data_IF_404492986358
#
_entry.id   IF_404492986358
#
_cell.length_a   1.000
_cell.length_b   1.000
_cell.length_c   1.000
_cell.angle_alpha   90.00
_cell.angle_beta   90.00
_cell.angle_gamma   90.00
#
_symmetry.space_group_name_H-M   'P 1'
#
loop_
_entity.id
_entity.type
_entity.pdbx_description
1 polymer ?
#
# COMPACT_ATOMS: atom_id res chain seq x y z
N UNK A 1 12.91 -14.78 6.18
CA UNK A 1 12.76 -15.28 7.35
C UNK A 1 13.47 -14.66 8.29
N UNK A 2 13.05 -14.15 9.32
CA UNK A 2 13.53 -12.88 10.30
C UNK A 2 13.42 -14.40 11.97
N UNK A 3 14.42 -14.15 12.71
CA UNK A 3 14.41 -14.72 13.76
C UNK A 3 13.16 -14.42 14.95
N UNK A 4 12.25 -15.20 15.65
CA UNK A 4 11.55 -14.82 16.49
C UNK A 4 12.12 -14.10 17.88
N UNK A 5 13.30 -14.28 17.93
CA UNK A 5 14.37 -13.23 19.05
C UNK A 5 14.52 -12.06 18.30
N UNK A 6 14.78 -11.51 17.14
CA UNK A 6 14.74 -10.42 16.49
C UNK A 6 13.28 -9.76 16.49
N UNK A 7 13.68 -8.34 17.33
CA UNK A 7 12.61 -7.67 17.67
C UNK A 7 12.40 -6.90 16.05
N UNK A 8 10.91 -6.83 15.07
CA UNK A 8 10.50 -6.12 13.71
C UNK A 8 9.90 -4.81 14.41
N UNK A 9 10.68 -4.25 13.70
CA UNK A 9 9.87 -2.68 13.51
C UNK A 9 9.22 -2.47 12.98
N UNK A 10 7.55 -2.08 12.52
CA UNK A 10 6.87 -2.02 11.56
C UNK A 10 6.70 -0.45 11.55
N UNK A 11 6.40 0.32 10.61
CA UNK A 11 6.05 1.37 10.52
C UNK A 11 5.01 1.77 9.04
N UNK A 12 3.69 2.16 10.03
CA UNK A 12 2.63 2.73 8.83
C UNK A 12 2.93 4.01 8.54
N UNK A 13 2.82 4.78 7.00
CA UNK A 13 2.40 6.10 7.14
C UNK A 13 0.94 6.20 7.10
N UNK A 14 0.68 6.82 7.84
CA UNK A 14 -1.03 7.95 7.20
C UNK A 14 -0.89 9.77 7.51
N UNK A 15 -1.50 9.10 6.14
CA UNK A 15 -1.89 10.93 5.77
C UNK A 15 -3.85 11.10 5.57
N UNK A 16 -4.14 12.31 5.21
CA UNK A 16 -5.16 12.83 5.17
C UNK A 16 -5.74 12.33 3.80
N UNK A 17 -6.85 12.02 3.89
CA UNK A 17 -7.43 11.15 2.84
C UNK A 17 -7.18 9.74 2.33
N UNK A 18 -6.13 9.08 3.20
CA UNK A 18 -6.12 7.65 3.03
C UNK A 18 -7.13 7.09 3.24
N UNK A 19 -6.96 5.85 2.49
CA UNK A 19 -8.18 4.80 2.82
C UNK A 19 -7.88 4.50 3.79
N UNK A 20 -9.04 4.13 5.06
CA UNK A 20 -8.82 3.90 6.48
C UNK A 20 -8.35 2.88 6.32
N UNK A 21 -9.22 1.13 5.42
CA UNK A 21 -8.93 -0.01 5.70
C UNK A 21 -7.84 -0.61 5.16
N UNK A 22 -7.08 0.23 4.15
CA UNK A 22 -5.56 0.00 3.82
C UNK A 22 -4.40 -0.03 4.77
N UNK A 23 -5.00 1.10 6.15
CA UNK A 23 -3.95 1.16 7.46
C UNK A 23 -4.64 -0.14 8.07
N UNK A 24 -5.51 -0.38 8.06
CA UNK A 24 -6.39 -0.80 9.75
C UNK A 24 -5.98 -2.19 9.59
N UNK A 25 -6.54 -2.56 8.22
CA UNK A 25 -6.87 -3.86 8.06
C UNK A 25 -5.36 -5.08 7.80
N UNK A 26 -4.25 -4.36 7.09
CA UNK A 26 -2.90 -4.97 7.56
C UNK A 26 -2.69 -4.58 9.06
N UNK A 27 -2.85 -3.51 9.88
CA UNK A 27 -2.68 -3.04 11.33
C UNK A 27 -2.92 -4.64 12.20
N UNK A 28 -4.57 -5.01 11.77
CA UNK A 28 -4.61 -6.19 12.46
C UNK A 28 -3.80 -7.57 12.25
N UNK A 29 -3.59 -7.62 11.14
CA UNK A 29 -2.43 -9.14 11.07
C UNK A 29 -1.35 -9.08 11.38
N UNK A 30 -0.71 -7.64 10.48
CA UNK A 30 0.63 -7.16 11.34
C UNK A 30 1.19 -6.78 13.03
N UNK A 31 0.10 -6.12 13.65
CA UNK A 31 0.12 -5.98 15.31
C UNK A 31 0.34 -7.55 16.09
N UNK A 32 -0.16 -8.65 15.23
CA UNK A 32 0.13 -10.38 16.11
C UNK A 32 1.13 -10.80 15.49
N UNK A 33 2.11 -10.44 14.70
CA UNK A 33 3.42 -10.93 14.62
C UNK A 33 4.55 -10.81 15.98
N UNK A 34 4.88 -12.18 16.14
CA UNK A 34 5.49 -12.33 17.08
C UNK A 34 7.19 -11.53 17.26
N UNK A 35 6.83 -11.09 18.79
CA UNK A 35 8.02 -9.99 18.72
C UNK A 35 8.10 -8.98 17.86
N UNK A 36 6.85 -8.45 17.44
CA UNK A 36 7.12 -6.57 16.77
C UNK A 36 6.65 -5.81 17.01
N UNK A 37 6.85 -4.18 17.17
CA UNK A 37 6.12 -3.72 17.34
C UNK A 37 5.51 -2.38 16.08
N UNK A 38 4.42 -2.08 15.65
CA UNK A 38 3.45 -1.11 15.00
C UNK A 38 3.62 -0.02 15.51
N UNK A 39 4.29 0.75 14.56
CA UNK A 39 3.91 2.19 15.09
C UNK A 39 3.11 3.41 13.50
N UNK A 40 2.54 4.20 14.02
CA UNK A 40 2.09 4.98 13.02
C UNK A 40 2.51 6.12 12.57
N UNK A 41 3.30 6.70 11.47
CA UNK A 41 3.84 8.20 11.43
C UNK A 41 3.43 8.49 10.11
N UNK A 42 2.94 9.98 10.99
CA UNK A 42 2.62 11.23 9.64
C UNK A 42 3.37 12.32 9.79
N UNK A 43 3.69 13.24 8.72
CA UNK A 43 3.69 14.10 8.40
C UNK A 43 4.59 15.15 9.78
N UNK A 44 3.36 15.12 10.63
CA UNK A 44 3.22 15.76 12.05
C UNK A 44 2.58 14.54 13.10
N UNK A 45 2.42 15.18 14.18
CA UNK A 45 1.56 14.32 15.47
C UNK A 45 0.04 14.58 15.41
N UNK A 46 -0.34 15.72 14.46
CA UNK A 46 -1.70 16.02 13.97
C UNK A 46 -2.42 14.89 13.72
N UNK A 47 -4.13 15.06 14.35
CA UNK A 47 -4.60 13.60 13.69
C UNK A 47 -5.02 13.78 12.14
N UNK A 48 -4.61 12.57 11.60
CA UNK A 48 -5.22 12.69 9.86
C UNK A 48 -6.76 12.48 9.80
N UNK A 49 -7.20 12.34 8.79
CA UNK A 49 -8.84 11.82 8.45
C UNK A 49 -8.23 10.99 7.12
N UNK A 50 -9.38 9.58 7.32
CA UNK A 50 -9.75 9.47 6.46
C UNK A 50 -10.30 10.04 5.07
N UNK A 51 -10.67 8.76 3.92
CA UNK A 51 -11.51 10.13 3.12
C UNK A 51 -12.82 9.83 3.51
N UNK A 52 -13.28 9.51 4.73
CA UNK A 52 -14.91 9.41 5.47
C UNK A 52 -14.98 9.90 6.24
N UNK A 53 -13.90 10.20 6.56
CA UNK A 53 -13.82 11.76 7.86
C UNK A 53 -13.46 10.53 9.83
N UNK A 54 -13.12 8.83 9.42
CA UNK A 54 -12.35 8.46 10.60
C UNK A 54 -11.12 8.99 11.06
N UNK A 55 -10.73 9.57 11.86
CA UNK A 55 -9.78 10.65 12.63
C UNK A 55 -8.61 8.96 13.44
N UNK A 56 -7.74 9.42 12.70
CA UNK A 56 -6.57 8.31 12.79
C UNK A 56 -5.47 9.31 14.02
N UNK A 57 -4.62 8.97 14.86
CA UNK A 57 -3.89 9.65 15.56
C UNK A 57 -2.36 9.27 14.78
N UNK A 58 -1.36 9.76 14.83
CA UNK A 58 0.15 9.56 14.72
C UNK A 58 0.68 8.89 15.57
N UNK A 59 1.43 7.85 16.24
CA UNK A 59 2.12 7.66 16.84
C UNK A 59 3.10 8.83 17.15
N UNK A 60 4.06 9.17 15.91
CA UNK A 60 5.08 10.03 15.71
C UNK A 60 5.40 10.87 14.43
N UNK A 61 5.68 11.93 14.54
CA UNK A 61 6.25 12.46 12.99
C UNK A 61 7.06 11.56 12.52
N UNK A 62 6.91 12.12 11.13
CA UNK A 62 8.45 11.40 10.28
C UNK A 62 9.91 11.21 11.03
N UNK A 63 10.02 12.46 11.58
CA UNK A 63 11.62 12.87 12.48
C UNK A 63 11.40 11.76 13.93
N UNK A 64 10.64 11.14 14.37
CA UNK A 64 10.08 10.41 15.49
C UNK A 64 10.81 8.92 14.48
N UNK A 65 10.63 8.59 13.52
CA UNK A 65 11.03 7.07 13.21
C UNK A 65 12.08 6.28 13.53
N UNK A 66 12.67 5.23 13.74
CA UNK A 66 13.74 4.73 13.88
C UNK A 66 13.71 4.55 12.19
N UNK A 67 15.26 3.37 12.21
CA UNK A 67 15.05 2.88 10.90
C UNK A 67 14.05 1.33 11.39
N UNK A 68 13.19 1.72 10.41
CA UNK A 68 12.12 0.78 10.11
C UNK A 68 12.26 -0.73 9.90
N UNK A 69 12.40 -1.98 10.11
CA UNK A 69 12.47 -3.32 9.14
C UNK A 69 11.32 -3.39 8.36
N UNK A 70 10.10 -3.16 8.75
CA UNK A 70 9.08 -3.12 7.65
C UNK A 70 8.27 -1.92 7.48
N UNK A 71 8.46 -1.10 6.03
CA UNK A 71 7.56 -0.12 6.00
C UNK A 71 6.45 -0.33 5.24
N UNK A 72 5.36 0.41 5.68
CA UNK A 72 3.92 0.01 5.33
C UNK A 72 3.24 1.27 4.30
N UNK A 73 2.68 1.51 3.54
CA UNK A 73 2.38 2.55 2.52
C UNK A 73 0.98 2.23 2.32
N UNK A 74 -0.15 2.66 2.98
CA UNK A 74 -1.56 2.56 2.65
C UNK A 74 -1.63 3.36 1.12
N UNK A 75 -3.04 3.54 0.58
CA UNK A 75 -3.56 4.11 -0.52
C UNK A 75 -4.60 5.26 -0.03
N UNK A 76 -5.48 5.54 -0.68
CA UNK A 76 -6.63 6.25 -0.76
C UNK A 76 -6.83 7.99 -1.76
N UNK A 77 -7.38 8.78 -2.02
CA UNK A 77 -7.38 9.36 -2.46
C UNK A 77 -6.75 10.52 -2.33
N UNK A 78 -6.18 11.28 -0.64
CA UNK A 78 -4.70 11.62 -0.51
C UNK A 78 -3.80 11.46 -1.08
N UNK A 79 -3.83 10.44 -1.30
CA UNK A 79 -2.04 10.08 -2.18
C UNK A 79 -1.84 10.89 -3.22
N UNK A 80 -2.73 11.08 -3.84
CA UNK A 80 -2.49 11.97 -5.23
C UNK A 80 -1.70 13.26 -5.28
N UNK A 81 -1.86 14.16 -4.05
CA UNK A 81 -1.23 15.38 -3.49
C UNK A 81 -0.18 15.06 -2.76
N UNK A 82 0.44 13.73 -2.35
CA UNK A 82 1.41 13.39 -1.58
C UNK A 82 2.60 13.13 -2.93
N UNK A 83 2.16 12.29 -4.29
CA UNK A 83 3.01 12.20 -5.55
C UNK A 83 4.05 12.89 -5.40
N UNK A 84 4.17 14.60 -5.36
CA UNK A 84 4.61 15.45 -5.26
C UNK A 84 5.61 16.00 -4.48
N UNK A 85 5.07 15.67 -2.97
CA UNK A 85 5.23 16.06 -1.62
C UNK A 85 6.77 15.05 -1.64
N UNK A 86 8.37 16.48 -1.95
CA UNK A 86 9.58 15.53 -1.59
C UNK A 86 9.62 15.13 -0.09
N UNK A 87 8.99 15.78 1.17
CA UNK A 87 9.22 15.41 2.20
C UNK A 87 8.82 14.22 2.31
N UNK A 88 7.52 13.71 2.09
CA UNK A 88 7.06 12.54 2.20
C UNK A 88 7.86 11.35 0.82
N UNK A 89 8.76 11.62 0.38
CA UNK A 89 8.89 11.24 -0.82
C UNK A 89 10.12 10.45 -0.36
N UNK A 90 11.29 11.52 0.10
CA UNK A 90 11.99 11.25 0.50
C UNK A 90 12.40 10.25 1.74
N UNK A 91 11.08 10.47 2.84
CA UNK A 91 11.33 9.86 4.08
C UNK A 91 10.95 8.24 3.48
N UNK A 92 9.90 8.01 2.59
CA UNK A 92 9.74 6.82 2.05
C UNK A 92 11.20 5.99 1.69
N UNK A 93 12.16 6.76 0.75
CA UNK A 93 13.31 6.44 0.06
C UNK A 93 14.05 6.19 1.49
N UNK A 94 14.24 6.80 2.47
CA UNK A 94 15.44 6.48 3.49
C UNK A 94 14.75 5.46 4.36
N UNK A 95 13.52 5.05 4.64
CA UNK A 95 12.97 3.49 5.08
C UNK A 95 12.95 2.94 4.41
N UNK A 96 12.85 2.63 3.29
CA UNK A 96 12.75 1.37 2.27
C UNK A 96 14.32 1.25 2.31
N UNK A 97 15.31 1.69 1.88
CA UNK A 97 16.44 1.97 2.04
C UNK A 97 17.31 0.83 2.75
N UNK A 98 16.73 0.17 3.71
CA UNK A 98 17.32 -0.56 4.97
C UNK A 98 16.27 -1.68 5.35
N UNK A 99 14.92 -1.33 4.94
CA UNK A 99 13.78 -2.30 5.07
C UNK A 99 14.20 -3.88 4.65
N UNK A 100 13.81 -4.30 5.98
CA UNK A 100 13.47 -6.05 5.60
C UNK A 100 12.26 -6.27 4.58
N UNK A 101 11.40 -5.40 4.63
CA UNK A 101 9.61 -5.54 3.63
C UNK A 101 9.33 -4.10 3.75
N UNK A 102 9.02 -4.08 2.34
CA UNK A 102 8.44 -2.57 1.83
C UNK A 102 6.91 -3.20 1.17
N UNK A 103 5.82 -2.65 2.29
CA UNK A 103 4.42 -3.18 1.93
C UNK A 103 3.25 -2.13 1.12
N UNK A 104 2.72 -2.07 0.54
CA UNK A 104 1.47 -1.28 -0.51
C UNK A 104 0.32 -1.63 -0.17
N UNK A 105 -0.70 -1.05 -0.22
CA UNK A 105 -1.74 -1.70 0.02
C UNK A 105 -2.95 -0.68 -1.27
N UNK A 106 -3.15 -1.13 -1.72
CA UNK A 106 -4.45 -0.04 -3.26
C UNK A 106 -2.92 1.18 -3.69
N UNK A 107 -3.67 2.37 -3.92
CA UNK A 107 -2.88 3.07 -4.61
C UNK A 107 -1.25 3.74 -3.83
N UNK A 108 -0.92 3.01 -2.49
CA UNK A 108 -0.06 3.05 -1.68
C UNK A 108 1.50 2.78 -2.51
N UNK A 109 1.18 1.60 -4.19
CA UNK A 109 1.94 1.39 -4.83
C UNK A 109 2.23 2.71 -6.03
N UNK A 110 1.76 3.74 -5.91
CA UNK A 110 1.73 5.08 -6.41
C UNK A 110 2.90 6.08 -5.65
N UNK A 111 2.79 5.64 -4.27
CA UNK A 111 3.65 6.40 -3.71
C UNK A 111 5.36 6.16 -3.52
N UNK A 112 5.21 5.27 -3.45
CA UNK A 112 6.45 4.19 -3.65
C UNK A 112 6.92 4.51 -5.19
N UNK A 113 6.38 4.61 -6.10
CA UNK A 113 6.64 4.63 -7.62
C UNK A 113 6.65 6.17 -7.73
N UNK A 114 6.02 7.36 -7.26
CA UNK A 114 6.44 8.33 -7.45
C UNK A 114 8.07 8.69 -6.11
N UNK A 115 8.30 8.00 -5.18
CA UNK A 115 9.41 7.87 -4.74
C UNK A 115 10.39 7.19 -5.47
N UNK A 116 10.15 6.99 -6.67
CA UNK A 116 11.61 5.85 -7.86
C UNK A 116 12.16 4.60 -6.93
N UNK A 117 10.90 4.09 -6.32
CA UNK A 117 11.39 2.81 -5.71
C UNK A 117 10.56 1.58 -6.46
N UNK A 118 9.41 1.71 -7.28
CA UNK A 118 9.17 0.63 -8.26
C UNK A 118 9.85 0.31 -9.56
N UNK A 119 11.01 0.97 -9.99
CA UNK A 119 12.16 0.42 -11.47
C UNK A 119 12.56 -0.68 -11.08
N UNK A 120 12.09 -1.44 -12.08
CA UNK A 120 11.89 -2.71 -12.42
C UNK A 120 11.49 -3.99 -11.63
N UNK A 121 10.52 -3.32 -10.73
CA UNK A 121 9.93 -4.01 -9.32
C UNK A 121 8.55 -4.61 -10.26
N UNK A 122 7.68 -5.85 -10.33
CA UNK A 122 6.36 -6.47 -10.04
C UNK A 122 5.41 -6.14 -9.25
N UNK A 123 4.88 -5.34 -9.47
CA UNK A 123 3.83 -4.53 -8.62
C UNK A 123 2.12 -4.89 -8.91
N UNK A 124 1.41 -4.96 -8.36
CA UNK A 124 0.37 -4.29 -8.15
C UNK A 124 -0.22 -3.21 -7.48
N UNK A 125 -1.57 -2.59 -7.81
CA UNK A 125 -2.47 -1.28 -7.15
C UNK A 125 -3.44 -1.56 -7.31
N UNK A 126 -4.55 -0.61 -6.84
CA UNK A 126 -5.73 -0.52 -7.13
C UNK A 126 -6.00 -1.13 -8.73
N UNK A 127 -7.38 -1.47 -8.87
CA UNK A 127 -7.89 -1.71 -10.67
C UNK A 127 -8.05 -0.52 -11.13
N UNK A 128 -8.30 0.65 -10.43
CA UNK A 128 -8.73 1.96 -11.40
C UNK A 128 -7.18 2.57 -11.39
N UNK A 129 -6.57 2.74 -11.26
CA UNK A 129 -4.78 2.81 -11.25
C UNK A 129 -3.91 1.98 -11.38
N UNK A 130 -4.30 0.75 -12.23
CA UNK A 130 -3.35 -0.14 -12.26
C UNK A 130 -2.53 -0.13 -13.82
N UNK A 131 -3.27 0.58 -14.61
CA UNK A 131 -2.52 1.04 -15.69
C UNK A 131 -1.17 2.44 -15.73
N UNK A 132 -1.46 2.82 -14.37
CA UNK A 132 -0.53 4.11 -13.73
C UNK A 132 1.44 3.23 -13.91
N UNK A 133 1.32 2.03 -13.16
CA UNK A 133 2.64 1.21 -12.51
C UNK A 133 3.27 1.26 -13.79
N UNK A 134 3.13 1.06 -14.66
CA UNK A 134 4.29 1.54 -16.02
C UNK A 134 5.28 2.62 -15.82
N UNK A 135 4.33 3.84 -15.45
CA UNK A 135 5.19 5.35 -15.65
C UNK A 135 5.66 5.34 -14.18
N UNK A 136 5.99 4.48 -13.30
CA UNK A 136 7.03 4.42 -12.31
C UNK A 136 8.23 3.31 -12.64
N UNK A 137 8.39 2.87 -14.20
CA UNK A 137 9.05 1.75 -14.08
C UNK A 137 8.92 0.36 -14.04
N UNK A 138 7.56 -0.08 -13.16
CA UNK A 138 7.51 -1.24 -12.39
C UNK A 138 6.13 -2.12 -13.40
N UNK A 139 6.71 -3.29 -13.47
CA UNK A 139 6.07 -4.01 -14.41
C UNK A 139 4.70 -4.48 -13.82
N UNK A 140 3.57 -4.33 -14.28
CA UNK A 140 2.25 -4.38 -13.64
C UNK A 140 1.83 -5.85 -13.62
N UNK A 141 1.16 -6.42 -12.61
CA UNK A 141 0.88 -7.27 -12.50
C UNK A 141 -0.41 -7.71 -12.04
N UNK A 142 -1.82 -8.07 -12.81
CA UNK A 142 -3.28 -8.31 -12.47
C UNK A 142 -3.33 -9.45 -11.58
N UNK A 143 -3.07 -9.37 -10.47
CA UNK A 143 -2.87 -10.22 -8.63
C UNK A 143 -3.25 -9.47 -7.88
N UNK A 144 -4.24 -10.28 -7.09
CA UNK A 144 -4.50 -10.03 -5.49
C UNK A 144 -3.60 -9.02 -4.87
N UNK A 145 -2.71 -9.92 -4.74
CA UNK A 145 -1.30 -9.48 -3.74
C UNK A 145 -0.27 -10.32 -4.83
N UNK A 146 1.01 -9.50 -5.18
CA UNK A 146 2.34 -9.35 -5.31
C UNK A 146 3.20 -9.58 -4.64
N UNK A 147 4.20 -10.56 -4.47
CA UNK A 147 5.55 -10.66 -3.70
C UNK A 147 6.35 -10.67 -4.91
N UNK A 148 7.08 -9.86 -4.77
CA UNK A 148 8.60 -9.46 -5.14
C UNK A 148 9.96 -9.60 -4.44
N UNK A 149 10.22 -10.67 -4.23
CA UNK A 149 11.45 -10.43 -3.21
C UNK A 149 11.11 -10.75 -1.61
N UNK A 150 11.46 -9.53 -0.84
CA UNK A 150 10.81 -8.71 0.30
C UNK A 150 9.34 -7.64 0.04
N UNK A 151 9.56 -7.45 -0.97
CA UNK A 151 8.54 -6.34 -1.50
C UNK A 151 7.00 -7.08 -1.25
N UNK A 152 5.61 -6.21 -0.78
CA UNK A 152 4.73 -7.14 -1.00
C UNK A 152 3.95 -5.63 -1.28
N UNK A 153 3.22 -5.83 -2.81
CA UNK A 153 2.05 -5.28 -3.53
C UNK A 153 0.78 -6.03 -3.08
N UNK A 154 -0.35 -4.80 -2.28
CA UNK A 154 -1.82 -5.55 -2.33
C UNK A 154 -2.17 -4.90 -3.39
N UNK A 155 -3.38 -5.16 -3.91
CA UNK A 155 -4.45 -4.68 -4.71
C UNK A 155 -5.48 -3.72 -4.20
N UNK A 156 -6.36 -3.60 -4.53
CA UNK A 156 -7.66 -2.79 -3.94
C UNK A 156 -7.93 -2.85 -2.24
N UNK A 157 -7.34 -2.43 -1.40
CA UNK A 157 -8.69 -2.09 -0.11
C UNK A 157 -8.34 -3.09 0.68
N UNK A 158 -9.26 -4.18 0.68
CA UNK A 158 -9.54 -5.68 2.03
C UNK A 158 -8.05 -6.36 1.45
N UNK A 159 -7.83 -6.17 0.12
CA UNK A 159 -6.39 -6.76 -0.30
C UNK A 159 -4.92 -7.06 0.39
N UNK A 160 -5.30 -5.87 1.23
CA UNK A 160 -4.29 -5.22 2.90
C UNK A 160 -4.03 -6.56 3.87
N UNK A 161 -5.11 -7.31 4.15
CA UNK A 161 -5.34 -8.29 4.55
C UNK A 161 -4.70 -9.68 4.20
N UNK A 162 -5.01 -9.25 3.32
CA UNK A 162 -4.06 -10.71 2.29
C UNK A 162 -2.63 -10.44 2.45
N UNK A 163 -2.48 -9.40 1.40
CA UNK A 163 -0.83 -8.54 1.36
C UNK A 163 0.19 -9.02 2.43
N UNK A 164 -0.93 -8.97 4.22
CA UNK A 164 -0.17 -8.67 5.34
C UNK A 164 -0.09 -10.12 5.90
N UNK A 165 -0.87 -11.28 5.54
CA UNK A 165 -0.46 -12.11 5.83
C UNK A 165 0.52 -12.91 4.55
N UNK A 166 0.48 -12.64 3.78
CA UNK A 166 1.72 -13.50 2.79
C UNK A 166 2.99 -12.69 3.46
N UNK A 167 3.11 -10.99 3.78
CA UNK A 167 3.90 -10.71 4.50
C UNK A 167 4.47 -11.17 6.00
N UNK A 168 3.64 -11.76 6.20
CA UNK A 168 3.93 -12.53 7.91
C UNK A 168 4.76 -13.92 7.68
N UNK A 169 3.96 -14.47 6.65
CA UNK A 169 4.41 -15.52 6.09
C UNK A 169 5.92 -15.35 5.40
N UNK A 170 6.21 -14.42 5.14
CA UNK A 170 7.59 -14.30 4.86
C UNK A 170 9.01 -13.56 5.67
N UNK A 171 8.23 -13.06 6.99
CA UNK A 171 9.22 -12.38 7.74
C UNK A 171 9.25 -13.43 9.39
N UNK A 172 7.85 -14.61 9.26
CA UNK A 172 8.05 -15.19 10.04
C UNK A 172 7.66 -16.70 10.20
N UNK A 173 7.60 -17.09 8.64
CA UNK A 173 6.92 -18.49 8.53
C UNK A 173 5.56 -18.58 8.65
N UNK A 174 5.17 -19.70 7.49
CA UNK A 174 4.08 -20.30 7.23
C UNK A 174 3.33 -20.34 8.06
N UNK A 175 3.89 -21.17 9.32
CA UNK A 175 2.81 -21.29 10.44
C UNK A 175 2.24 -20.26 11.37
N UNK A 176 2.87 -18.88 11.68
CA UNK A 176 2.53 -17.55 12.43
C UNK A 176 1.59 -16.96 11.63
N UNK A 177 2.02 -16.95 10.10
CA UNK A 177 0.52 -16.61 9.18
C UNK A 177 -0.16 -17.26 9.42
N UNK A 178 -0.52 -18.84 9.43
CA UNK A 178 -1.60 -19.68 9.83
C UNK A 178 -2.39 -19.38 11.14
N UNK A 179 -1.51 -19.13 12.01
CA UNK A 179 -2.05 -18.89 13.96
C UNK A 179 -2.90 -17.52 13.56
N UNK A 180 -2.29 -16.67 12.95
CA UNK A 180 -2.51 -15.23 12.87
C UNK A 180 -4.06 -15.34 11.87
N UNK A 181 -4.13 -16.08 11.08
CA UNK A 181 -5.69 -15.79 10.17
C UNK A 181 -6.03 -16.77 10.92
N UNK A 182 -5.84 -18.09 11.77
CA UNK A 182 -7.15 -18.58 12.38
C UNK A 182 -7.85 -17.84 13.33
N UNK A 183 -6.61 -17.07 14.66
CA UNK A 183 -6.98 -16.36 15.33
C UNK A 183 -7.76 -15.17 14.92
N UNK A 184 -8.17 -14.77 13.79
CA UNK A 184 -8.64 -13.55 13.21
C UNK A 184 -9.61 -13.90 12.96
N UNK A 185 -10.05 -15.31 12.47
CA UNK A 185 -10.82 -16.36 11.88
C UNK A 185 -10.89 -15.70 10.77
N UNK A 186 -10.15 -15.55 9.72
CA UNK A 186 -10.15 -14.80 8.74
C UNK A 186 -10.74 -16.07 7.21
N UNK A 187 -11.93 -16.03 7.51
CA UNK A 187 -12.60 -17.45 6.15
C UNK A 187 -13.77 -15.96 5.90
N UNK A 188 -13.28 -15.60 4.45
CA UNK A 188 -14.21 -14.71 4.06
C UNK A 188 -15.41 -14.96 3.12
N UNK A 189 -16.60 -14.55 3.68
CA UNK A 189 -17.58 -15.03 2.83
C UNK A 189 -18.40 -14.35 2.08
N UNK A 190 -17.83 -13.40 1.17
CA UNK A 190 -18.92 -12.57 0.13
C UNK A 190 -19.75 -12.23 -0.25
N UNK A 191 -20.60 -11.28 0.32
CA UNK A 191 -22.07 -12.33 -0.48
C UNK A 191 -22.99 -11.80 -1.80
N UNK A 192 -21.68 -10.76 -2.27
CA UNK A 192 -21.92 -10.46 -3.93
C UNK A 192 -20.56 -10.39 -4.18
N UNK A 193 -21.07 -10.92 -5.95
CA UNK A 193 -19.55 -11.36 -6.52
C UNK A 193 -19.45 -9.87 -7.54
N UNK A 194 -19.21 -8.61 -7.23
CA UNK A 194 -18.67 -7.69 -8.01
C UNK A 194 -17.56 -6.84 -7.21
N UNK A 195 -16.31 -7.78 -6.82
CA UNK A 195 -15.27 -6.88 -5.74
C UNK A 195 -14.17 -7.16 -7.46
N UNK A 196 -14.08 -7.32 -8.33
CA UNK A 196 -13.21 -7.20 -9.37
C UNK A 196 -13.82 -6.60 -10.57
N UNK A 197 -13.39 -5.42 -11.67
CA UNK A 197 -13.72 -5.52 -12.99
C UNK A 197 -14.22 -6.64 -13.88
N UNK A 198 -13.49 -7.42 -13.54
CA UNK A 198 -13.68 -8.73 -14.33
C UNK A 198 -15.35 -9.49 -14.26
N UNK A 199 -15.74 -9.43 -12.64
CA UNK A 199 -17.06 -10.31 -12.44
C UNK A 199 -18.02 -9.68 -12.02
N UNK A 200 -17.53 -7.89 -12.07
CA UNK A 200 -19.23 -7.09 -11.70
C UNK A 200 -19.93 -6.86 -12.46
N UNK A 201 -21.18 -6.51 -12.60
CA UNK A 201 -22.41 -6.27 -13.49
C UNK A 201 -21.63 -5.00 -14.71
N UNK A 202 -21.44 -4.66 -15.92
CA UNK A 202 -21.14 -3.72 -16.69
C UNK A 202 -21.94 -2.34 -16.13
N UNK A 203 -22.91 -2.49 -15.80
CA UNK A 203 -23.27 -1.22 -15.33
C UNK A 203 -23.28 -0.73 -14.06
N UNK A 204 -22.68 -1.54 -12.95
CA UNK A 204 -21.68 -1.27 -12.00
C UNK A 204 -20.42 -0.56 -11.73
N UNK A 205 -19.82 -1.33 -12.77
CA UNK A 205 -18.91 -0.81 -13.16
C UNK A 205 -18.58 0.30 -14.06
N UNK A 206 -19.17 0.71 -14.84
CA UNK A 206 -19.41 1.96 -15.38
C UNK A 206 -20.12 2.77 -14.67
N UNK A 207 -20.55 2.74 -13.49
CA UNK A 207 -21.10 3.65 -12.76
C UNK A 207 -19.76 4.04 -11.20
N UNK A 208 -18.79 2.78 -11.14
CA UNK A 208 -17.64 3.27 -10.12
C UNK A 208 -17.01 4.04 -10.99
N UNK A 209 -16.21 3.84 -12.31
CA UNK A 209 -15.68 4.14 -13.20
C UNK A 209 -16.01 5.99 -13.57
N UNK A 210 -17.14 6.42 -13.35
CA UNK A 210 -17.65 7.50 -13.77
C UNK A 210 -17.23 8.29 -12.22
N UNK A 211 -17.53 8.04 -10.92
CA UNK A 211 -17.66 8.51 -9.48
C UNK A 211 -16.05 8.62 -9.67
N UNK A 212 -15.28 7.73 -9.67
CA UNK A 212 -13.90 7.57 -9.89
C UNK A 212 -13.21 8.39 -10.86
N UNK A 213 -13.42 9.06 -11.97
CA UNK A 213 -13.02 9.39 -12.85
C UNK A 213 -12.47 10.75 -12.53
N UNK A 214 -12.26 11.63 -11.92
CA UNK A 214 -11.85 12.88 -11.80
C UNK A 214 -10.70 12.34 -10.92
N UNK A 215 -10.40 11.94 -9.64
CA UNK A 215 -9.19 11.66 -9.13
C UNK A 215 -8.53 10.46 -9.88
N UNK A 216 -8.61 10.04 -10.77
CA UNK A 216 -7.76 9.10 -11.97
C UNK A 216 -7.30 9.62 -12.84
N UNK A 217 -7.94 10.58 -13.05
CA UNK A 217 -7.17 11.54 -14.23
C UNK A 217 -6.27 12.26 -13.94
N UNK A 218 -6.37 13.18 -12.51
CA UNK A 218 -5.61 13.75 -11.75
C UNK A 218 -4.83 12.73 -11.64
N UNK A 219 -4.41 11.42 -11.07
CA UNK A 219 -3.05 10.60 -10.93
C UNK A 219 -2.10 10.66 -12.28
N UNK A 220 -3.38 10.24 -13.63
CA UNK A 220 -2.39 10.21 -14.79
C UNK A 220 -1.49 11.78 -14.82
N UNK A 221 -2.09 12.41 -14.90
CA UNK A 221 -1.19 13.69 -15.26
C UNK A 221 -0.33 13.67 -14.17
N UNK A 222 -0.29 13.01 -13.00
CA UNK A 222 0.81 13.37 -12.14
C UNK A 222 1.60 12.45 -12.68
N UNK A 223 1.10 11.15 -12.98
CA UNK A 223 1.90 9.95 -12.96
C UNK A 223 2.91 10.16 -14.15
N UNK A 224 2.64 10.93 -15.29
CA UNK A 224 3.26 11.21 -16.30
C UNK A 224 4.37 12.40 -16.03
N UNK A 225 4.34 13.51 -15.00
CA UNK A 225 4.92 14.44 -14.83
C UNK A 225 6.25 13.52 -13.98
N UNK A 226 5.92 13.13 -13.14
CA UNK A 226 6.71 11.93 -12.27
C UNK A 226 7.64 11.19 -13.26
N UNK A 227 7.06 10.17 -14.25
CA UNK A 227 7.98 9.94 -15.62
C UNK A 227 8.92 10.53 -15.92
N UNK A 228 8.45 11.78 -16.47
CA UNK A 228 9.96 12.49 -16.99
C UNK A 228 10.66 13.02 -15.86
N UNK A 229 10.40 13.42 -14.89
CA UNK A 229 11.36 13.47 -14.02
C UNK A 229 11.90 12.43 -13.32
N UNK A 230 11.83 10.89 -13.76
CA UNK A 230 12.69 10.04 -12.94
C UNK A 230 13.13 9.25 -14.67
N UNK A 231 12.91 9.69 -15.78
CA UNK A 231 13.64 9.34 -16.99
C UNK A 231 13.14 8.62 -17.39
N UNK A 232 11.74 7.99 -17.04
CA UNK A 232 10.49 6.59 -17.24
C UNK A 232 10.25 6.97 -18.42
N UNK A 233 10.39 6.00 -19.79
CA UNK A 233 9.56 6.29 -20.76
C UNK A 233 8.83 5.36 -21.20
N UNK A 234 7.85 5.75 -20.68
CA UNK A 234 6.02 4.78 -20.53
C UNK A 234 5.90 4.91 -21.86
N UNK A 235 6.05 3.81 -22.19
CA UNK A 235 4.65 3.06 -23.20
C UNK A 235 3.67 2.88 -22.65
N UNK A 236 2.65 3.62 -23.21
CA UNK A 236 0.99 3.43 -22.54
C UNK A 236 0.71 1.96 -22.79
N UNK A 237 0.83 0.84 -22.20
CA UNK A 237 -0.17 -0.22 -22.10
C UNK A 237 -1.22 0.23 -22.65
N UNK A 238 -1.54 -0.34 -23.76
CA UNK A 238 -2.41 -0.75 -25.02
C UNK A 238 -3.44 -1.05 -24.15
#
# INVERSE_FOLDING_TARGET
MISVHDHIKIGSFIFDGMDQIDLTGPFEVLSRLPNATIRLYGVTREPVRDVNGLRIVPDGAFSDAPALDVLHVPGGFGQEGLMENEKVLAWMRRQAAGARGVFSVCTGALLLGAAGLLKGCRATTHWASFHLLPFFGATPVNQRVVVDGTWVFAAGVTAGIDGALCLAAELRGEAVAQEIQLYMAYAPEPPLNSGTPETAPAEILEQVRKSTAAITKLREVTARCIAARLGITATAAN
#
